data_IF_151871373261
#
_entry.id   IF_151871373261
#
_cell.length_a   1.000
_cell.length_b   1.000
_cell.length_c   1.000
_cell.angle_alpha   90.00
_cell.angle_beta   90.00
_cell.angle_gamma   90.00
#
_symmetry.space_group_name_H-M   'P 1'
#
loop_
_entity.id
_entity.type
_entity.pdbx_description
1 polymer ?
#
# COMPACT_ATOMS: atom_id res chain seq x y z
N UNK A 1 -13.28 -10.90 12.71
CA UNK A 1 -12.79 -11.00 11.97
C UNK A 1 -11.10 -11.12 11.75
N UNK A 2 -10.86 -11.90 10.57
CA UNK A 2 -9.28 -12.82 10.03
C UNK A 2 -9.28 -11.63 8.81
N UNK A 3 -8.30 -11.21 8.81
CA UNK A 3 -7.26 -11.03 7.69
C UNK A 3 -6.19 -11.45 7.10
N UNK A 4 -6.02 -12.25 5.85
CA UNK A 4 -5.07 -13.38 4.96
C UNK A 4 -4.62 -11.81 4.15
N UNK A 5 -3.13 -11.72 4.57
CA UNK A 5 -2.24 -11.04 3.36
C UNK A 5 -1.72 -12.12 2.53
N UNK A 6 -1.45 -11.50 1.43
CA UNK A 6 -0.58 -12.11 0.33
C UNK A 6 -0.72 -13.64 0.11
N UNK A 7 -2.64 -13.50 -0.24
CA UNK A 7 -3.36 -14.61 -0.27
C UNK A 7 -2.70 -15.31 -2.27
N UNK A 8 -2.14 -14.83 -2.61
CA UNK A 8 -2.04 -15.60 -3.65
C UNK A 8 -0.28 -15.95 -3.90
N UNK A 9 -0.09 -16.51 -2.48
CA UNK A 9 0.90 -17.28 -2.65
C UNK A 9 0.45 -18.97 -2.01
N UNK A 10 -1.03 -18.71 -2.29
CA UNK A 10 -2.08 -19.99 -2.50
C UNK A 10 -1.09 -20.32 -3.90
N UNK A 11 -0.75 -19.92 -4.94
CA UNK A 11 -0.41 -20.40 -6.28
C UNK A 11 0.56 -20.88 -6.21
N UNK A 12 1.37 -20.90 -4.93
CA UNK A 12 3.27 -21.62 -5.47
C UNK A 12 2.53 -22.98 -5.36
N UNK A 13 1.38 -23.11 -4.91
CA UNK A 13 1.00 -24.67 -4.19
C UNK A 13 0.04 -25.73 -5.51
N UNK A 14 0.33 -26.84 -5.99
CA UNK A 14 -0.82 -27.30 -6.98
C UNK A 14 -1.91 -26.90 -6.19
N UNK A 15 -2.34 -27.40 -7.97
CA UNK A 15 -4.36 -27.10 -8.09
C UNK A 15 -5.11 -27.72 -6.62
N UNK A 16 -4.77 -28.81 -5.93
CA UNK A 16 -4.84 -29.38 -5.18
C UNK A 16 -4.49 -28.91 -4.00
N UNK A 17 -3.42 -29.07 -3.89
CA UNK A 17 -2.97 -27.79 -2.06
C UNK A 17 -3.54 -26.31 -1.93
N UNK A 18 -3.87 -25.68 -3.26
CA UNK A 18 -4.83 -24.63 -3.35
C UNK A 18 -6.68 -24.88 -2.94
N UNK A 19 -7.00 -25.91 -3.31
CA UNK A 19 -8.35 -26.08 -3.04
C UNK A 19 -8.16 -26.74 -1.71
N UNK A 20 -7.32 -27.17 -1.05
CA UNK A 20 -6.96 -27.62 0.09
C UNK A 20 -7.07 -26.76 1.19
N UNK A 21 -6.14 -25.81 0.87
CA UNK A 21 -5.95 -24.62 2.08
C UNK A 21 -7.07 -23.45 2.02
N UNK A 22 -7.71 -23.33 0.87
CA UNK A 22 -9.13 -22.16 0.58
C UNK A 22 -9.99 -22.97 1.41
N UNK A 23 -10.29 -24.36 1.06
CA UNK A 23 -11.38 -25.24 1.83
C UNK A 23 -11.12 -25.07 3.64
N UNK A 24 -9.82 -25.52 4.09
CA UNK A 24 -9.41 -24.96 5.36
C UNK A 24 -9.85 -23.67 5.52
N UNK A 25 -9.59 -22.41 4.75
CA UNK A 25 -10.09 -21.19 5.45
C UNK A 25 -11.33 -21.05 5.27
N UNK A 26 -12.75 -22.11 4.21
CA UNK A 26 -13.63 -22.14 4.37
C UNK A 26 -14.30 -22.41 5.70
N UNK A 27 -13.85 -23.93 6.15
CA UNK A 27 -14.20 -24.40 7.54
C UNK A 27 -13.97 -23.14 8.41
N UNK A 28 -12.41 -22.43 8.91
CA UNK A 28 -12.05 -21.55 10.19
C UNK A 28 -12.84 -20.43 10.07
N UNK A 29 -13.36 -19.88 9.06
CA UNK A 29 -14.38 -18.59 8.94
C UNK A 29 -15.94 -19.27 9.16
N UNK A 30 -16.42 -20.02 8.61
CA UNK A 30 -17.76 -20.89 9.07
C UNK A 30 -17.79 -21.38 10.68
N UNK A 31 -16.61 -21.96 11.19
CA UNK A 31 -16.96 -22.97 12.30
C UNK A 31 -16.46 -21.52 13.58
N UNK A 32 -15.60 -20.88 13.24
CA UNK A 32 -15.72 -19.50 14.42
C UNK A 32 -16.36 -18.55 13.90
N UNK A 33 -17.44 -18.88 13.00
CA UNK A 33 -18.37 -17.37 12.53
C UNK A 33 -18.05 -16.19 12.21
N UNK A 34 -16.67 -16.38 11.82
CA UNK A 34 -15.98 -14.53 11.29
C UNK A 34 -16.02 -14.33 9.98
N UNK A 35 -15.97 -12.94 9.83
CA UNK A 35 -15.83 -12.49 8.62
C UNK A 35 -14.42 -12.22 8.23
N UNK A 36 -13.94 -13.01 7.28
CA UNK A 36 -12.79 -13.02 6.61
C UNK A 36 -12.22 -11.93 5.25
N UNK A 37 -11.33 -11.62 5.53
CA UNK A 37 -10.90 -10.49 4.00
C UNK A 37 -9.33 -10.55 4.05
N UNK A 38 -9.45 -11.42 2.77
CA UNK A 38 -8.31 -11.38 1.90
C UNK A 38 -7.75 -10.60 1.23
N UNK A 39 -6.22 -10.30 1.29
CA UNK A 39 -5.34 -9.68 0.74
C UNK A 39 -4.20 -10.14 -0.26
N UNK A 40 -3.95 -9.17 -1.11
CA UNK A 40 -3.18 -10.00 -2.21
C UNK A 40 -2.51 -9.10 -3.30
N UNK A 41 -2.25 -9.57 -4.55
CA UNK A 41 -1.95 -8.71 -5.71
C UNK A 41 -3.23 -9.33 -6.75
N UNK A 42 -3.31 -8.93 -7.77
CA UNK A 42 -4.24 -9.17 -8.31
C UNK A 42 -4.22 -10.51 -8.68
N UNK A 43 -3.34 -11.50 -8.78
CA UNK A 43 -3.31 -13.27 -8.81
C UNK A 43 -3.76 -13.58 -7.59
N UNK A 44 -4.02 -12.94 -6.71
CA UNK A 44 -4.89 -13.47 -5.64
C UNK A 44 -6.72 -13.56 -6.15
N UNK A 45 -7.05 -13.29 -6.63
CA UNK A 45 -8.13 -13.44 -8.17
C UNK A 45 -7.81 -14.42 -8.75
N UNK A 46 -7.12 -15.34 -9.46
CA UNK A 46 -6.65 -16.50 -10.03
C UNK A 46 -6.88 -17.68 -9.07
N UNK A 47 -6.38 -17.51 -7.95
CA UNK A 47 -5.97 -18.40 -7.09
C UNK A 47 -7.19 -18.54 -6.85
N UNK A 48 -8.57 -17.48 -6.28
CA UNK A 48 -9.56 -18.01 -5.97
C UNK A 48 -10.89 -18.46 -6.98
N UNK A 49 -10.07 -18.52 -8.20
CA UNK A 49 -10.65 -18.88 -9.49
C UNK A 49 -10.90 -20.59 -9.32
N UNK A 50 -10.29 -21.08 -8.65
CA UNK A 50 -9.52 -22.39 -8.53
C UNK A 50 -11.11 -23.30 -7.85
N UNK A 51 -11.68 -22.25 -7.10
CA UNK A 51 -13.04 -23.02 -6.20
C UNK A 51 -14.04 -22.12 -6.39
N UNK A 52 -15.44 -22.61 -7.35
CA UNK A 52 -16.51 -21.31 -7.88
C UNK A 52 -17.50 -20.98 -6.45
N UNK A 53 -17.10 -21.79 -5.61
CA UNK A 53 -17.62 -21.52 -3.70
C UNK A 53 -17.22 -20.29 -3.73
N UNK A 54 -16.12 -20.18 -3.37
CA UNK A 54 -15.08 -18.67 -2.70
C UNK A 54 -15.61 -17.50 -4.01
N UNK A 55 -15.80 -17.69 -5.09
CA UNK A 55 -16.15 -16.62 -6.05
C UNK A 55 -17.49 -16.16 -5.83
N UNK A 56 -17.89 -17.02 -5.54
CA UNK A 56 -19.64 -16.07 -4.96
C UNK A 56 -19.72 -15.38 -3.79
N UNK A 57 -18.55 -15.69 -2.61
CA UNK A 57 -18.67 -15.04 -1.38
C UNK A 57 -17.24 -14.27 -1.16
N UNK A 58 -16.49 -14.20 -2.31
CA UNK A 58 -16.04 -12.92 -2.36
C UNK A 58 -15.45 -11.80 -2.94
N UNK A 59 -16.43 -10.48 -2.33
CA UNK A 59 -16.57 -9.62 -3.51
C UNK A 59 -15.03 -8.80 -4.03
N UNK A 60 -14.12 -8.94 -4.95
CA UNK A 60 -13.04 -8.61 -4.93
C UNK A 60 -12.98 -6.79 -5.05
N UNK A 61 -12.18 -6.46 -4.58
CA UNK A 61 -11.96 -4.54 -3.86
C UNK A 61 -10.86 -4.42 -4.38
N UNK A 62 -10.83 -3.57 -5.54
CA UNK A 62 -9.15 -3.13 -5.77
C UNK A 62 -8.83 -1.71 -5.25
N UNK A 63 -7.66 -1.88 -4.36
CA UNK A 63 -7.32 -0.08 -3.91
C UNK A 63 -6.35 0.04 -5.36
N UNK A 64 -6.97 1.15 -5.83
CA UNK A 64 -6.11 1.53 -7.17
C UNK A 64 -4.97 2.45 -6.65
N UNK A 65 -3.83 2.85 -7.71
CA UNK A 65 -2.44 3.10 -6.99
C UNK A 65 -3.08 5.14 -7.41
N UNK A 66 -2.27 6.00 -6.42
CA UNK A 66 -2.79 7.20 -6.67
C UNK A 66 -2.73 7.94 -7.51
N UNK A 67 -3.73 9.14 -7.93
CA UNK A 67 -3.57 9.79 -9.15
C UNK A 67 -3.75 11.30 -8.58
N UNK A 68 -3.38 12.35 -9.14
CA UNK A 68 -2.86 13.57 -9.01
C UNK A 68 -4.82 14.19 -8.49
N UNK A 69 -5.06 14.37 -7.06
CA UNK A 69 -6.23 14.39 -6.74
C UNK A 69 -6.34 14.90 -5.26
N UNK A 70 -7.45 15.58 -4.72
CA UNK A 70 -7.54 15.74 -3.73
C UNK A 70 -7.23 14.61 -2.26
N UNK A 71 -7.46 13.66 -2.56
CA UNK A 71 -7.33 12.77 -2.14
C UNK A 71 -5.52 12.03 -1.60
N UNK A 72 -5.10 12.37 -2.93
CA UNK A 72 -3.74 12.33 -2.02
C UNK A 72 -3.02 13.85 -1.52
N UNK A 73 -3.31 14.84 -2.10
CA UNK A 73 -3.06 16.34 -1.71
C UNK A 73 -3.61 15.96 0.09
N UNK A 74 -4.65 15.34 0.46
CA UNK A 74 -4.94 15.10 1.93
C UNK A 74 -3.91 14.25 2.25
N UNK A 75 -3.86 12.92 1.77
CA UNK A 75 -2.69 11.61 2.35
C UNK A 75 -1.10 13.00 2.57
N UNK A 76 -0.53 13.82 1.86
CA UNK A 76 0.18 14.01 1.94
C UNK A 76 0.40 15.79 2.61
N UNK A 77 -1.05 16.24 3.20
CA UNK A 77 -1.01 16.82 4.51
C UNK A 77 -1.24 16.48 5.62
N UNK A 78 -1.41 15.22 5.75
CA UNK A 78 -1.72 13.88 6.75
C UNK A 78 -0.31 13.59 7.31
N UNK A 79 0.89 13.04 6.19
CA UNK A 79 2.16 12.87 6.33
C UNK A 79 3.09 13.95 6.93
N UNK A 80 2.67 15.34 6.73
CA UNK A 80 2.65 16.40 7.41
C UNK A 80 3.11 16.95 8.52
N UNK A 81 1.50 16.47 8.83
CA UNK A 81 1.26 16.59 10.69
C UNK A 81 2.04 15.60 11.57
N UNK A 82 2.45 14.20 11.07
CA UNK A 82 2.80 13.33 11.41
C UNK A 82 4.53 13.09 11.11
N UNK A 83 5.13 13.63 10.53
CA UNK A 83 6.71 14.01 9.92
C UNK A 83 7.05 15.05 11.17
N UNK A 84 8.50 14.16 11.98
CA UNK A 84 9.32 14.82 13.05
C UNK A 84 9.09 16.20 12.62
N UNK A 85 9.16 16.86 11.95
CA UNK A 85 9.69 18.51 11.23
C UNK A 85 9.12 19.47 11.96
N UNK A 86 10.29 20.61 12.64
CA UNK A 86 9.56 21.95 13.24
C UNK A 86 8.63 22.74 12.58
N UNK A 87 9.63 22.57 10.81
CA UNK A 87 8.68 23.57 9.91
C UNK A 87 8.00 22.94 9.67
N UNK A 88 6.74 23.73 8.92
CA UNK A 88 5.54 23.16 7.36
C UNK A 88 6.57 23.29 6.83
N UNK A 89 6.55 22.14 5.70
CA UNK A 89 7.01 21.65 4.65
C UNK A 89 5.53 21.81 2.70
N UNK A 90 4.68 22.41 3.37
CA UNK A 90 3.93 22.29 2.08
C UNK A 90 3.60 21.33 1.33
N UNK A 91 3.23 20.14 1.96
CA UNK A 91 3.78 19.10 0.52
C UNK A 91 2.38 18.87 0.20
N UNK A 92 1.76 19.47 0.24
CA UNK A 92 0.19 19.73 -0.50
C UNK A 92 0.19 20.36 -2.22
N UNK A 93 1.63 21.21 -2.54
CA UNK A 93 1.72 22.31 -3.27
C UNK A 93 1.69 21.19 -4.68
N UNK A 94 1.31 21.61 -6.00
CA UNK A 94 1.31 21.29 -7.24
C UNK A 94 2.45 20.15 -7.42
N UNK A 95 3.42 21.04 -7.30
CA UNK A 95 4.70 20.61 -8.03
C UNK A 95 5.37 19.84 -6.87
N UNK A 96 5.51 19.39 -6.02
CA UNK A 96 5.34 18.11 -4.78
C UNK A 96 4.47 16.79 -4.96
N UNK A 97 3.19 17.33 -5.40
CA UNK A 97 1.91 16.00 -5.61
C UNK A 97 2.49 15.26 -6.62
N UNK A 98 3.20 16.53 -8.25
CA UNK A 98 3.58 15.91 -9.45
C UNK A 98 5.12 14.87 -9.40
N UNK A 99 5.83 15.52 -8.64
CA UNK A 99 7.14 14.91 -8.36
C UNK A 99 7.27 13.27 -7.70
N UNK A 100 6.31 13.24 -6.33
CA UNK A 100 5.87 12.19 -5.69
C UNK A 100 4.90 11.42 -6.35
N UNK A 101 3.96 11.69 -7.04
CA UNK A 101 3.45 10.85 -8.11
C UNK A 101 4.31 9.67 -9.36
N UNK A 102 4.89 10.68 -9.57
CA UNK A 102 5.95 10.59 -10.58
C UNK A 102 7.48 9.30 -10.11
N UNK A 103 7.83 10.13 -8.61
CA UNK A 103 8.80 8.94 -8.60
C UNK A 103 8.43 7.28 -7.85
N UNK A 104 7.39 7.62 -7.69
CA UNK A 104 7.04 6.22 -6.26
C UNK A 104 5.32 5.82 -6.97
N UNK A 105 5.30 6.05 -8.44
CA UNK A 105 4.22 5.30 -9.64
C UNK A 105 2.73 5.46 -8.60
N UNK A 106 2.90 5.85 -7.76
CA UNK A 106 1.42 6.19 -6.96
C UNK A 106 1.32 4.90 -5.59
N UNK A 107 2.48 4.21 -5.31
CA UNK A 107 2.34 3.39 -4.50
C UNK A 107 2.66 3.56 -3.04
N UNK A 108 1.11 3.28 -2.00
CA UNK A 108 1.37 4.19 -0.92
C UNK A 108 2.66 3.71 -0.02
N UNK A 109 3.28 2.69 -0.22
CA UNK A 109 4.32 2.52 0.60
C UNK A 109 5.69 3.18 -0.02
N UNK A 110 5.99 3.10 -1.23
CA UNK A 110 7.13 4.32 -2.28
C UNK A 110 6.59 5.97 -1.31
N UNK A 111 5.59 6.24 -1.33
CA UNK A 111 5.51 7.45 -1.02
C UNK A 111 5.88 7.83 0.18
N UNK A 112 5.24 6.61 1.27
CA UNK A 112 5.97 6.77 2.55
C UNK A 112 7.70 6.97 3.02
N UNK A 113 8.12 5.74 2.02
CA UNK A 113 9.58 5.68 2.24
C UNK A 113 10.15 6.72 1.82
N UNK A 114 9.45 7.53 0.38
CA UNK A 114 10.42 8.78 -0.39
C UNK A 114 9.93 9.92 0.37
N UNK A 115 8.73 9.89 1.58
CA UNK A 115 8.84 10.57 2.44
C UNK A 115 9.91 10.95 3.92
N UNK A 116 9.69 9.87 4.37
CA UNK A 116 10.63 9.29 5.22
C UNK A 116 12.39 9.74 5.58
N UNK A 117 12.73 8.87 3.69
CA UNK A 117 13.55 9.53 3.56
C UNK A 117 14.48 10.83 3.29
N UNK A 118 13.47 11.75 2.76
CA UNK A 118 12.83 12.96 2.52
C UNK A 118 13.27 13.91 4.28
N UNK A 119 13.05 13.41 4.86
CA UNK A 119 12.63 14.13 6.18
C UNK A 119 13.84 13.81 6.84
N UNK A 120 14.13 12.14 7.07
CA UNK A 120 15.40 12.56 7.64
C UNK A 120 16.68 13.21 7.34
N UNK A 121 16.75 13.15 5.57
CA UNK A 121 17.80 13.84 5.29
C UNK A 121 17.47 15.66 5.07
N UNK A 122 16.26 16.41 5.55
CA UNK A 122 16.12 17.67 6.30
C UNK A 122 16.30 17.64 7.70
N UNK A 123 16.75 16.94 8.27
CA UNK A 123 16.27 16.70 9.89
C UNK A 123 18.22 16.61 9.91
N UNK A 124 19.32 15.79 9.17
CA UNK A 124 20.24 15.98 9.31
C UNK A 124 21.27 17.06 8.74
N UNK A 125 20.23 17.83 7.90
CA UNK A 125 20.69 18.87 7.19
C UNK A 125 20.67 20.52 7.96
N UNK A 126 19.84 20.29 9.49
CA UNK A 126 19.66 21.05 9.67
C UNK A 126 18.37 22.14 9.17
N UNK A 127 17.58 21.40 8.28
CA UNK A 127 16.87 22.29 7.79
C UNK A 127 15.30 22.24 8.33
N UNK A 128 14.92 21.30 8.90
CA UNK A 128 13.79 21.14 9.85
C UNK A 128 12.55 21.17 8.77
N UNK A 129 12.51 21.05 7.36
CA UNK A 129 11.83 20.91 6.72
C UNK A 129 11.88 20.69 4.96
N UNK A 130 11.01 19.79 4.26
CA UNK A 130 11.31 18.98 2.98
C UNK A 130 10.73 20.30 1.61
N UNK A 131 12.23 20.04 1.30
CA UNK A 131 12.83 20.99 0.22
C UNK A 131 12.54 20.12 -1.31
N UNK A 132 12.20 20.52 -2.36
CA UNK A 132 12.53 19.59 -3.50
C UNK A 132 13.49 18.59 -3.54
N UNK A 133 14.65 19.71 -3.30
CA UNK A 133 16.04 19.07 -3.31
C UNK A 133 16.43 18.16 -2.30
N UNK A 134 15.74 17.58 -1.05
CA UNK A 134 15.27 16.28 -0.32
C UNK A 134 14.72 15.22 -1.21
N UNK A 135 13.11 15.62 -1.68
CA UNK A 135 12.78 14.61 -2.15
C UNK A 135 13.82 13.38 -3.51
N UNK A 136 14.58 14.91 -4.21
CA UNK A 136 15.22 14.42 -5.11
C UNK A 136 16.13 13.73 -4.88
N UNK A 137 17.16 14.01 -3.66
CA UNK A 137 18.10 13.01 -3.11
C UNK A 137 17.76 11.99 -2.64
N UNK A 138 16.60 11.61 -1.77
CA UNK A 138 15.87 10.55 -1.23
C UNK A 138 15.26 9.66 -2.53
N UNK A 139 15.12 9.80 -3.83
CA UNK A 139 14.36 9.29 -4.89
C UNK A 139 15.78 8.39 -5.48
N UNK A 140 16.91 9.09 -5.73
CA UNK A 140 18.29 8.56 -6.06
C UNK A 140 19.03 7.47 -5.25
N UNK A 141 18.79 7.71 -3.88
CA UNK A 141 19.27 6.58 -2.72
C UNK A 141 18.09 5.00 -2.92
N UNK A 142 16.85 4.96 -3.50
CA UNK A 142 15.87 3.97 -3.29
C UNK A 142 15.94 3.40 -4.50
N UNK A 143 16.89 3.81 -5.65
CA UNK A 143 16.99 3.22 -6.75
C UNK A 143 17.90 2.43 -7.09
#
# INVERSE_FOLDING_TARGET
>A
MLVVDEVHHLLAGSYREQRAALNRLKFLANDLQISMVMVGTRDAVLAFQTDTQMISRYTPFEIPRWRESEGLRRLLAAFERVLPLRKPSDLSRREIVQFVLSATGGLTGEISSLLNNAAELAIRNGDELIYMTHLEHACRITQ
#
